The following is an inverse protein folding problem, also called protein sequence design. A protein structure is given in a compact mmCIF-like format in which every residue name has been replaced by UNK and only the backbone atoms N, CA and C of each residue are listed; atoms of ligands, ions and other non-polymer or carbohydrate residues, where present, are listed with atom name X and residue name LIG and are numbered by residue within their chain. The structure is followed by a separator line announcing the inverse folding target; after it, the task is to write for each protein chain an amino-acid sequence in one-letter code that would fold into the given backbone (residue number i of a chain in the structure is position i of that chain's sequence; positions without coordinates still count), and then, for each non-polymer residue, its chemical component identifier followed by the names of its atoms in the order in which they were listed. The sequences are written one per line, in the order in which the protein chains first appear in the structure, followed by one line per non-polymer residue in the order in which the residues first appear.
data_IF_253576195233
#
_entry.id   IF_253576195233
#
_cell.length_a   1.000
_cell.length_b   1.000
_cell.length_c   1.000
_cell.angle_alpha   90.00
_cell.angle_beta   90.00
_cell.angle_gamma   90.00
#
_symmetry.space_group_name_H-M   'P 1'
#
loop_
_entity.id
_entity.type
_entity.pdbx_description
1 polymer ?
#
# COMPACT_ATOMS: atom_id res chain seq x y z
N UNK A 1 17.79 -14.99 23.71
CA UNK A 1 16.86 -14.91 22.79
C UNK A 1 15.54 -15.86 23.70
N UNK A 2 16.13 -17.17 23.84
CA UNK A 2 14.98 -17.57 24.34
C UNK A 2 14.34 -17.17 25.72
N UNK A 3 15.17 -16.92 26.24
CA UNK A 3 15.21 -15.58 27.78
C UNK A 3 13.87 -14.71 27.27
N UNK A 4 14.27 -14.17 26.88
CA UNK A 4 13.58 -12.91 26.02
C UNK A 4 12.42 -13.13 25.45
N UNK A 5 11.88 -14.45 25.08
CA UNK A 5 10.64 -14.68 24.46
C UNK A 5 9.77 -15.26 25.40
N UNK A 6 10.37 -16.08 26.40
CA UNK A 6 9.32 -16.89 27.44
C UNK A 6 9.50 -15.21 28.52
N UNK A 7 10.07 -14.17 29.17
CA UNK A 7 9.71 -12.56 29.67
C UNK A 7 8.78 -12.34 28.82
N UNK A 8 8.89 -11.78 27.52
CA UNK A 8 7.60 -11.52 26.72
C UNK A 8 6.51 -12.10 26.57
N UNK A 9 6.16 -13.52 26.51
CA UNK A 9 5.13 -14.03 26.48
C UNK A 9 4.79 -14.24 27.70
N UNK A 10 5.03 -14.43 28.91
CA UNK A 10 4.43 -14.19 30.05
C UNK A 10 3.87 -12.84 30.24
N UNK A 11 4.28 -11.90 29.98
CA UNK A 11 4.02 -9.95 30.39
C UNK A 11 2.49 -10.02 29.35
N UNK A 12 2.80 -10.80 28.18
CA UNK A 12 1.46 -10.38 27.05
C UNK A 12 0.54 -11.52 28.06
N UNK A 13 0.93 -12.87 28.37
CA UNK A 13 -0.22 -13.61 28.81
C UNK A 13 -0.87 -12.95 30.25
N UNK A 14 -0.08 -12.39 31.12
CA UNK A 14 -0.33 -11.63 32.30
C UNK A 14 -1.44 -10.22 32.07
N UNK A 15 -1.05 -9.67 31.04
CA UNK A 15 -1.95 -8.47 30.13
C UNK A 15 -3.08 -9.08 29.82
N UNK A 16 -3.59 -9.75 29.23
CA UNK A 16 -4.53 -11.10 28.88
C UNK A 16 -5.31 -11.44 29.46
N UNK A 17 -4.96 -11.91 30.79
CA UNK A 17 -5.39 -12.43 31.65
C UNK A 17 -6.26 -11.10 32.27
N UNK A 18 -5.45 -10.28 32.73
CA UNK A 18 -6.13 -9.36 33.62
C UNK A 18 -7.06 -8.33 32.60
N UNK A 19 -7.04 -7.95 31.48
CA UNK A 19 -8.21 -7.86 30.60
C UNK A 19 -8.78 -8.74 30.31
N UNK A 20 -9.24 -9.76 30.34
CA UNK A 20 -10.44 -10.68 30.27
C UNK A 20 -10.95 -10.52 32.00
N UNK A 21 -10.35 -10.02 32.98
CA UNK A 21 -10.79 -10.25 34.02
C UNK A 21 -11.55 -9.04 34.57
N UNK A 22 -11.26 -8.36 33.63
CA UNK A 22 -11.66 -6.19 33.52
C UNK A 22 -13.06 -6.66 32.69
N UNK A 23 -13.18 -7.33 31.53
CA UNK A 23 -14.06 -7.50 30.77
C UNK A 23 -15.47 -8.28 31.54
N UNK A 24 -15.25 -9.43 32.19
CA UNK A 24 -15.53 -9.95 33.19
C UNK A 24 -16.36 -9.16 34.45
N UNK A 25 -15.36 -8.43 34.97
CA UNK A 25 -16.11 -7.84 35.95
C UNK A 25 -16.78 -6.67 35.65
N UNK A 26 -16.56 -5.75 34.10
CA UNK A 26 -17.69 -4.97 33.54
C UNK A 26 -18.74 -6.06 33.09
N UNK A 27 -18.93 -6.97 32.81
CA UNK A 27 -19.84 -8.04 32.46
C UNK A 27 -20.87 -8.44 33.45
N UNK A 28 -20.46 -8.46 34.38
CA UNK A 28 -21.04 -8.37 36.13
C UNK A 28 -21.90 -7.51 36.64
N UNK A 29 -20.58 -6.09 36.55
CA UNK A 29 -21.70 -5.00 36.95
C UNK A 29 -22.67 -4.90 36.08
N UNK A 30 -22.66 -4.50 34.67
CA UNK A 30 -23.97 -4.43 33.94
C UNK A 30 -24.65 -5.36 34.18
N UNK A 31 -24.81 -6.52 34.26
CA UNK A 31 -26.00 -7.31 34.78
C UNK A 31 -25.80 -7.56 35.59
N UNK A 32 -25.46 -6.55 36.83
CA UNK A 32 -26.58 -6.20 38.19
C UNK A 32 -26.76 -5.03 38.09
N UNK A 33 -27.54 -3.89 37.01
CA UNK A 33 -27.31 -3.21 37.23
C UNK A 33 -26.87 -1.86 37.36
N UNK A 34 -25.47 -2.11 37.45
CA UNK A 34 -24.56 -0.67 37.42
C UNK A 34 -24.10 -0.18 36.76
N UNK A 35 -24.07 1.30 36.41
CA UNK A 35 -23.75 1.91 35.43
C UNK A 35 -22.10 2.05 34.94
N UNK A 36 -21.16 1.41 34.97
CA UNK A 36 -19.78 1.26 34.95
C UNK A 36 -18.74 1.99 33.69
N UNK A 37 -19.77 2.73 33.16
CA UNK A 37 -19.37 3.39 31.66
C UNK A 37 -18.38 4.04 32.03
N UNK A 38 -18.52 5.19 32.75
CA UNK A 38 -17.61 6.42 32.69
C UNK A 38 -15.82 5.73 33.47
N UNK A 39 -16.05 4.51 34.48
CA UNK A 39 -14.86 3.52 34.91
C UNK A 39 -14.12 2.81 33.49
N UNK A 40 -15.34 2.01 33.19
CA UNK A 40 -14.97 1.43 31.42
C UNK A 40 -13.83 2.81 30.72
N UNK A 41 -14.49 3.62 30.31
CA UNK A 41 -14.30 4.43 29.43
C UNK A 41 -12.32 5.03 30.39
N UNK A 42 -12.52 5.67 31.53
CA UNK A 42 -11.29 5.82 32.54
C UNK A 42 -10.30 4.62 32.23
N UNK A 43 -10.26 3.40 31.98
CA UNK A 43 -9.47 2.14 31.85
C UNK A 43 -9.26 2.13 30.69
N UNK A 44 -9.62 2.50 29.59
CA UNK A 44 -9.55 2.20 28.23
C UNK A 44 -9.03 3.36 27.73
N UNK A 45 -8.75 4.22 28.13
CA UNK A 45 -7.99 5.64 28.08
C UNK A 45 -6.27 5.82 28.51
N UNK A 46 -6.40 5.27 29.75
CA UNK A 46 -5.27 4.93 30.75
C UNK A 46 -4.51 3.62 29.46
N UNK A 47 -5.03 2.75 29.07
CA UNK A 47 -4.82 1.45 27.94
C UNK A 47 -4.18 2.36 27.03
N UNK A 48 -4.97 3.40 25.91
CA UNK A 48 -4.64 3.44 25.00
C UNK A 48 -3.73 4.49 24.94
N UNK A 49 -3.55 5.23 26.20
CA UNK A 49 -2.09 6.30 26.06
C UNK A 49 -1.02 5.20 26.59
N UNK A 50 -0.59 4.10 27.10
CA UNK A 50 0.05 3.13 27.09
C UNK A 50 0.35 2.26 26.02
N UNK A 51 -0.19 1.82 25.49
CA UNK A 51 -0.58 0.98 23.90
C UNK A 51 0.18 1.87 23.16
N UNK A 52 -0.01 3.08 23.16
CA UNK A 52 1.07 4.22 22.27
C UNK A 52 2.58 4.60 22.67
N UNK A 53 2.02 4.63 23.67
CA UNK A 53 3.93 4.51 24.63
C UNK A 53 4.41 3.14 23.90
N UNK A 54 4.02 2.18 24.20
CA UNK A 54 4.81 1.10 23.86
C UNK A 54 4.93 0.96 22.62
N UNK A 55 4.13 1.46 21.39
CA UNK A 55 3.75 1.23 19.96
C UNK A 55 3.07 0.04 19.84
N UNK A 56 2.84 -0.31 20.69
CA UNK A 56 1.06 -1.22 20.29
C UNK A 56 -0.21 -0.36 19.69
N UNK A 57 0.12 -0.75 17.70
CA UNK A 57 -0.55 0.25 17.46
C UNK A 57 -1.76 -0.40 17.22
N UNK A 58 -2.23 -1.30 16.72
CA UNK A 58 -3.41 -2.08 17.16
C UNK A 58 -4.14 -2.31 17.96
N UNK A 59 -3.29 -2.10 18.97
CA UNK A 59 -4.42 -2.22 20.16
C UNK A 59 -4.63 -0.53 20.42
N UNK A 60 -3.40 0.31 20.03
CA UNK A 60 -4.07 1.68 20.33
C UNK A 60 -5.27 2.29 19.51
N UNK A 61 -5.13 1.60 17.94
CA UNK A 61 -6.32 2.10 17.12
C UNK A 61 -7.57 1.33 17.66
N UNK A 62 -7.96 0.23 17.58
CA UNK A 62 -9.07 -0.45 18.56
C UNK A 62 -9.18 0.14 19.69
N UNK A 63 -8.76 0.36 20.87
CA UNK A 63 -9.08 1.20 21.94
C UNK A 63 -9.51 2.76 21.57
N UNK A 64 -9.37 3.46 20.88
CA UNK A 64 -8.99 4.80 19.92
C UNK A 64 -10.78 4.61 19.89
N UNK A 65 -10.57 3.58 18.43
CA UNK A 65 -12.48 3.22 18.04
C UNK A 65 -13.24 3.33 19.22
N UNK A 66 -12.93 2.49 20.01
CA UNK A 66 -13.89 2.34 21.18
C UNK A 66 -14.16 3.77 22.08
N UNK A 67 -12.71 4.24 22.63
CA UNK A 67 -13.23 5.85 22.87
C UNK A 67 -14.14 6.58 22.11
N UNK A 68 -13.75 6.50 20.87
CA UNK A 68 -14.62 7.69 20.32
C UNK A 68 -15.65 7.26 20.10
N UNK A 69 -16.18 6.14 20.19
CA UNK A 69 -17.74 5.66 20.28
C UNK A 69 -18.54 5.78 21.37
N UNK A 70 -17.82 5.89 22.34
CA UNK A 70 -17.79 5.73 24.14
C UNK A 70 -17.70 7.69 24.65
N UNK A 71 -18.20 7.79 25.47
CA UNK A 71 -18.99 8.76 26.21
C UNK A 71 -17.62 10.06 26.20
N UNK A 72 -16.41 9.58 26.55
CA UNK A 72 -15.29 9.98 26.47
C UNK A 72 -14.97 10.94 25.29
N UNK A 73 -15.37 10.26 24.35
CA UNK A 73 -15.59 10.47 22.89
C UNK A 73 -15.22 12.42 22.42
N UNK A 74 -16.17 12.97 22.57
CA UNK A 74 -16.17 14.03 22.90
C UNK A 74 -15.58 15.22 23.43
N UNK A 75 -15.00 14.35 24.59
CA UNK A 75 -14.12 15.18 25.91
C UNK A 75 -12.96 15.20 25.51
N UNK A 76 -12.77 14.32 25.01
CA UNK A 76 -11.30 13.95 24.11
C UNK A 76 -11.00 15.04 22.85
N UNK A 77 -9.36 15.37 22.86
CA UNK A 77 -8.91 16.05 22.05
C UNK A 77 -8.64 14.74 21.01
N UNK A 78 -8.82 14.70 19.76
CA UNK A 78 -8.09 13.58 18.97
C UNK A 78 -7.37 14.59 17.79
N UNK A 79 -6.75 15.04 17.47
CA UNK A 79 -5.63 16.01 17.07
C UNK A 79 -4.40 15.43 17.05
N UNK A 80 -3.69 15.43 15.52
CA UNK A 80 -2.28 15.29 15.69
C UNK A 80 -1.80 17.02 15.08
N UNK A 81 -0.28 17.17 14.77
CA UNK A 81 0.14 17.96 14.53
C UNK A 81 0.94 17.99 13.11
N UNK A 82 0.65 18.54 11.65
CA UNK A 82 1.67 18.49 10.40
C UNK A 82 2.32 19.55 10.44
N UNK A 83 3.76 19.21 10.08
CA UNK A 83 4.68 20.12 9.43
C UNK A 83 4.89 19.91 8.12
N UNK A 84 4.97 19.92 7.16
CA UNK A 84 5.37 19.92 5.90
C UNK A 84 6.05 21.28 4.90
N UNK A 85 7.39 20.29 4.33
CA UNK A 85 8.49 21.52 4.05
C UNK A 85 8.52 20.99 2.49
N UNK A 86 8.24 21.70 1.46
CA UNK A 86 8.88 21.65 0.08
C UNK A 86 10.54 22.15 -0.42
N UNK A 87 11.16 21.47 -1.07
CA UNK A 87 11.69 22.30 -2.00
C UNK A 87 11.18 22.27 -3.81
N UNK A 88 11.07 23.34 -4.24
CA UNK A 88 10.76 25.20 -3.71
C UNK A 88 9.80 24.87 -2.34
N UNK A 89 9.64 25.78 -1.76
CA UNK A 89 8.64 26.69 -0.86
C UNK A 89 7.55 27.14 -1.53
N UNK A 90 6.62 27.93 -0.81
CA UNK A 90 5.32 28.51 -1.30
C UNK A 90 4.63 27.90 -1.93
N UNK A 91 4.85 26.15 -2.13
CA UNK A 91 3.48 25.71 -2.72
C UNK A 91 2.08 25.73 -1.85
N UNK A 92 0.99 25.80 -3.05
CA UNK A 92 -0.36 25.68 -1.91
C UNK A 92 -0.19 24.18 -1.93
N UNK A 93 -1.03 24.13 -0.80
CA UNK A 93 -1.18 22.51 -0.14
C UNK A 93 -2.83 22.98 0.58
N UNK A 94 -3.41 21.61 0.41
CA UNK A 94 -4.97 21.62 1.17
C UNK A 94 -4.66 20.19 0.93
N UNK A 95 -5.25 19.69 2.30
CA UNK A 95 -5.33 18.46 3.28
C UNK A 95 -7.30 18.15 2.87
N UNK A 96 -6.98 16.85 2.36
CA UNK A 96 -8.20 16.26 2.20
C UNK A 96 -8.23 14.90 2.86
N UNK A 97 -9.93 14.96 3.32
CA UNK A 97 -9.72 13.63 4.52
C UNK A 97 -9.95 12.27 4.12
N UNK A 98 -9.26 10.72 4.30
CA UNK A 98 -9.25 10.26 3.83
C UNK A 98 -10.40 9.45 4.44
N UNK A 99 -11.71 8.71 4.16
CA UNK A 99 -12.71 7.92 5.14
C UNK A 99 -13.05 6.73 4.55
N UNK A 100 -13.18 6.15 4.85
CA UNK A 100 -13.77 4.84 4.84
C UNK A 100 -15.57 5.20 4.16
N UNK A 101 -15.88 4.82 2.62
CA UNK A 101 -17.05 4.74 2.22
C UNK A 101 -18.03 3.75 2.93
N UNK A 102 -19.48 4.03 2.65
CA UNK A 102 -20.61 3.16 2.80
C UNK A 102 -20.20 1.81 1.86
N UNK A 103 -19.52 1.83 1.03
CA UNK A 103 -18.95 0.96 0.11
C UNK A 103 -17.82 0.31 0.16
N UNK A 104 -17.05 0.62 1.62
CA UNK A 104 -15.80 -0.01 2.79
C UNK A 104 -14.87 1.03 1.76
N UNK A 105 -14.67 1.12 0.96
CA UNK A 105 -13.25 2.02 0.14
C UNK A 105 -13.32 2.96 0.98
N UNK A 106 -11.59 3.41 1.23
CA UNK A 106 -10.83 4.30 2.01
C UNK A 106 -10.73 5.59 0.60
N UNK A 107 -11.74 6.60 0.58
CA UNK A 107 -11.20 7.56 -0.07
C UNK A 107 -11.40 8.81 0.26
N UNK A 108 -11.19 10.21 -0.53
CA UNK A 108 -11.35 11.16 -0.33
C UNK A 108 -12.98 11.55 0.15
N UNK A 109 -12.92 12.16 1.55
CA UNK A 109 -14.21 12.81 1.75
C UNK A 109 -14.00 14.42 0.99
N UNK A 110 -15.20 14.23 0.08
CA UNK A 110 -15.28 15.37 -0.94
C UNK A 110 -15.94 16.74 -0.25
N UNK A 111 -16.39 16.47 1.00
CA UNK A 111 -17.04 17.31 2.31
C UNK A 111 -15.84 18.13 3.27
N UNK A 112 -14.94 17.44 2.90
CA UNK A 112 -13.62 17.91 3.79
C UNK A 112 -12.21 18.15 3.31
N UNK A 113 -12.47 18.93 3.04
CA UNK A 113 -11.02 19.97 2.08
C UNK A 113 -10.69 20.96 3.10
N UNK A 114 -9.45 20.96 3.50
CA UNK A 114 -8.77 22.22 4.06
C UNK A 114 -7.61 22.73 3.42
N UNK A 115 -7.87 24.07 3.23
CA UNK A 115 -6.25 24.87 2.69
C UNK A 115 -5.98 25.15 4.23
N UNK A 116 -4.69 24.91 3.91
CA UNK A 116 -3.43 24.57 4.76
C UNK A 116 -2.83 26.07 4.37
N UNK A 117 -2.86 26.37 3.41
CA UNK A 117 -1.71 27.64 2.68
C UNK A 117 -1.17 27.35 1.72
N UNK A 118 0.65 28.02 2.22
CA UNK A 118 1.83 27.67 1.14
C UNK A 118 2.91 26.55 2.28
N UNK A 119 3.50 25.61 1.44
CA UNK A 119 4.54 25.68 1.92
C UNK A 119 5.78 26.41 2.76
N UNK A 120 6.78 26.32 3.54
CA UNK A 120 6.62 25.84 4.82
C UNK A 120 5.25 25.63 5.63
N UNK A 121 4.59 24.44 6.15
CA UNK A 121 3.27 24.30 6.52
C UNK A 121 3.97 23.72 8.06
N UNK A 122 3.45 24.19 9.31
CA UNK A 122 4.36 24.47 10.88
C UNK A 122 3.67 24.17 11.85
N UNK A 123 3.65 22.63 12.19
CA UNK A 123 2.78 22.48 13.32
C UNK A 123 1.23 22.55 13.31
N UNK A 124 0.47 22.19 12.09
CA UNK A 124 -0.84 23.03 12.31
C UNK A 124 -1.68 21.39 12.97
N UNK A 125 -2.50 21.89 13.41
CA UNK A 125 -3.10 21.42 14.02
C UNK A 125 -4.25 20.03 13.17
N UNK A 126 -4.78 19.50 12.85
CA UNK A 126 -5.25 18.45 12.22
C UNK A 126 -6.40 17.83 13.01
N UNK A 127 -7.31 16.84 12.92
CA UNK A 127 -7.50 15.66 13.55
C UNK A 127 -6.97 14.32 12.90
N UNK A 128 -6.43 13.89 14.17
CA UNK A 128 -6.08 12.34 14.30
C UNK A 128 -6.76 11.49 12.84
N UNK A 129 -6.62 10.85 12.31
CA UNK A 129 -6.83 9.65 10.63
C UNK A 129 -5.86 9.98 9.31
N UNK A 130 -6.15 9.63 8.58
CA UNK A 130 -5.63 9.54 7.67
C UNK A 130 -6.25 10.97 6.63
N UNK A 131 -5.16 11.48 5.87
CA UNK A 131 -5.02 12.47 4.81
C UNK A 131 -4.30 12.14 3.75
N UNK A 132 -4.61 13.08 2.93
CA UNK A 132 -3.75 13.25 1.60
C UNK A 132 -3.79 15.36 1.39
N UNK A 133 -2.24 15.29 1.57
CA UNK A 133 -1.97 16.30 1.59
C UNK A 133 -1.51 16.59 -0.46
N UNK A 134 -2.41 17.85 -0.55
CA UNK A 134 -2.70 18.01 -2.48
C UNK A 134 -1.48 19.10 -2.61
N UNK A 135 -0.51 18.59 -3.00
CA UNK A 135 0.25 19.83 -3.69
C UNK A 135 0.26 19.90 -4.83
N UNK A 136 0.33 21.52 -4.96
CA UNK A 136 -0.29 22.24 -6.34
C UNK A 136 1.01 23.27 -6.80
N UNK A 137 2.02 23.13 -7.89
CA UNK A 137 2.41 23.39 -8.60
C UNK A 137 2.24 24.65 -9.69
N UNK A 138 2.87 25.59 -9.39
CA UNK A 138 2.24 26.63 -10.71
C UNK A 138 2.18 26.19 -12.16
N UNK A 139 3.14 25.00 -12.83
CA UNK A 139 3.12 24.23 -14.17
C UNK A 139 1.88 23.31 -13.67
N UNK A 140 0.83 23.17 -12.70
CA UNK A 140 -0.38 22.06 -12.79
C UNK A 140 -0.12 20.86 -12.31
N UNK A 141 1.69 20.38 -12.31
CA UNK A 141 1.48 18.67 -11.66
C UNK A 141 1.59 19.08 -9.91
N UNK A 142 0.71 17.95 -9.43
CA UNK A 142 -0.23 17.55 -8.60
C UNK A 142 1.18 16.23 -7.80
N UNK A 143 1.42 17.12 -6.60
CA UNK A 143 2.06 15.24 -5.60
C UNK A 143 0.69 15.57 -3.93
N UNK A 144 0.60 14.13 -4.43
CA UNK A 144 -0.65 14.34 -3.42
C UNK A 144 0.45 13.24 -2.47
N UNK A 145 0.33 13.48 -1.32
CA UNK A 145 1.21 13.17 -0.05
C UNK A 145 0.26 12.64 0.67
N UNK A 146 0.26 11.08 1.58
CA UNK A 146 -0.92 10.75 2.30
C UNK A 146 0.05 11.03 3.81
N UNK A 147 -0.80 11.27 4.09
CA UNK A 147 -0.29 11.11 5.74
C UNK A 147 -1.37 10.65 6.47
N UNK A 148 -1.02 9.53 7.94
CA UNK A 148 -1.55 9.51 8.87
C UNK A 148 -1.32 9.90 10.59
N UNK A 149 -2.24 10.53 10.62
CA UNK A 149 -1.80 11.80 12.18
C UNK A 149 -2.25 10.67 12.91
N UNK A 150 -1.69 10.30 13.76
CA UNK A 150 -1.58 9.78 15.30
C UNK A 150 -2.38 11.13 16.29
N UNK A 151 -2.97 10.60 17.34
CA UNK A 151 -3.27 11.69 18.54
C UNK A 151 -1.85 12.20 19.20
N UNK A 152 -1.45 13.38 19.40
CA UNK A 152 -0.77 13.93 20.40
C UNK A 152 0.43 13.59 19.48
N UNK A 153 0.27 13.06 18.05
CA UNK A 153 1.29 12.85 16.91
C UNK A 153 2.36 14.02 16.30
N UNK A 154 3.30 14.45 15.72
CA UNK A 154 3.90 15.32 14.91
C UNK A 154 4.57 15.06 13.62
N UNK A 155 3.59 14.94 12.66
CA UNK A 155 3.86 14.39 11.47
C UNK A 155 4.60 15.65 10.84
N UNK A 156 6.02 15.20 10.39
CA UNK A 156 6.86 16.07 9.70
C UNK A 156 8.16 16.85 10.52
N UNK A 157 7.57 16.23 11.91
CA UNK A 157 9.02 16.44 13.10
C UNK A 157 9.33 15.88 13.70
N UNK A 158 11.16 15.92 13.82
CA UNK A 158 11.93 14.85 14.40
C UNK A 158 11.63 13.79 15.71
N UNK A 159 10.46 14.99 16.24
CA UNK A 159 10.21 13.92 17.47
C UNK A 159 9.10 12.64 16.94
N UNK A 160 8.75 12.59 15.74
CA UNK A 160 7.81 11.90 15.36
C UNK A 160 8.17 10.12 15.76
N UNK A 161 7.41 9.33 16.05
CA UNK A 161 7.62 7.86 16.28
C UNK A 161 9.05 7.82 17.57
N UNK A 162 8.41 8.76 18.20
CA UNK A 162 9.42 8.63 19.63
C UNK A 162 11.00 8.85 19.57
N UNK A 163 11.46 10.00 18.10
CA UNK A 163 12.47 10.41 17.43
C UNK A 163 13.18 8.92 16.60
N UNK A 164 12.39 8.51 16.21
CA UNK A 164 13.08 6.97 15.26
C UNK A 164 13.37 7.52 14.08
N UNK A 165 12.75 8.96 13.58
CA UNK A 165 13.38 9.85 12.27
C UNK A 165 14.07 10.79 12.31
N UNK A 166 14.41 10.99 13.36
CA UNK A 166 15.08 12.30 14.02
C UNK A 166 16.27 13.07 12.47
N UNK A 167 17.05 11.98 12.47
CA UNK A 167 18.09 11.35 11.39
C UNK A 167 18.12 11.78 9.69
N UNK A 168 16.54 11.48 9.45
CA UNK A 168 15.41 12.02 8.16
C UNK A 168 15.82 13.04 7.75
N UNK A 169 15.66 13.53 6.61
CA UNK A 169 15.63 14.82 5.86
C UNK A 169 13.77 14.69 5.22
N UNK A 170 13.03 15.41 5.71
CA UNK A 170 11.35 15.76 5.67
C UNK A 170 10.94 16.46 4.58
N UNK A 171 12.04 16.93 3.94
CA UNK A 171 11.76 18.38 2.90
C UNK A 171 11.57 17.52 1.65
N UNK A 172 9.86 17.65 0.85
CA UNK A 172 9.70 17.03 -0.41
C UNK A 172 10.30 17.84 -1.41
N UNK A 173 11.23 17.42 -2.27
CA UNK A 173 12.16 17.57 -3.34
C UNK A 173 11.08 17.43 -4.11
N UNK A 174 10.08 18.53 -4.98
CA UNK A 174 9.23 18.96 -5.47
C UNK A 174 9.51 18.20 -7.37
N UNK A 175 10.75 18.52 -7.59
CA UNK A 175 11.34 18.30 -8.73
C UNK A 175 11.89 17.03 -9.10
N UNK A 176 11.76 16.38 -8.18
CA UNK A 176 12.46 14.72 -8.68
C UNK A 176 10.82 13.82 -8.28
N UNK A 177 9.78 14.37 -8.15
CA UNK A 177 8.46 13.94 -8.38
C UNK A 177 7.70 14.19 -9.76
N UNK A 178 7.95 15.30 -10.43
CA UNK A 178 7.80 16.09 -11.56
C UNK A 178 8.94 14.81 -12.70
N UNK A 179 9.71 14.91 -12.09
CA UNK A 179 10.71 13.87 -13.25
C UNK A 179 10.37 12.50 -13.42
N UNK A 180 9.65 11.79 -11.90
CA UNK A 180 9.35 10.76 -12.35
C UNK A 180 8.01 10.51 -12.60
N UNK A 181 6.99 11.53 -12.38
CA UNK A 181 5.99 11.73 -13.33
C UNK A 181 5.69 11.83 -15.37
N UNK A 182 6.95 13.06 -14.91
CA UNK A 182 7.12 13.05 -17.29
C UNK A 182 7.70 11.63 -17.53
N UNK A 183 8.39 10.78 -16.57
CA UNK A 183 8.35 9.36 -17.26
C UNK A 183 7.46 8.46 -17.24
N UNK A 184 6.54 8.98 -16.74
CA UNK A 184 4.80 7.68 -16.67
C UNK A 184 4.22 6.96 -15.60
N UNK A 185 5.54 7.07 -14.32
CA UNK A 185 5.79 6.82 -13.51
C UNK A 185 4.53 7.43 -12.38
N UNK A 186 4.39 6.74 -11.35
CA UNK A 186 3.83 7.33 -9.87
C UNK A 186 4.50 7.37 -8.94
N UNK A 187 4.61 9.08 -8.88
CA UNK A 187 5.55 9.12 -7.43
C UNK A 187 4.82 8.44 -6.17
N UNK A 188 5.81 7.99 -5.22
CA UNK A 188 5.47 7.42 -4.45
C UNK A 188 6.35 8.46 -3.41
N UNK A 189 5.74 9.72 -2.39
CA UNK A 189 6.68 10.26 -1.77
C UNK A 189 7.38 10.06 -0.62
N UNK A 190 8.94 10.08 -0.35
CA UNK A 190 9.57 9.73 0.92
C UNK A 190 8.58 10.22 1.94
N UNK A 191 8.85 9.35 3.29
CA UNK A 191 8.37 9.77 4.52
C UNK A 191 8.02 8.41 5.69
N UNK A 192 7.24 8.49 6.50
CA UNK A 192 6.99 7.24 7.46
C UNK A 192 5.93 6.93 6.99
N UNK A 193 5.72 5.41 7.21
CA UNK A 193 4.69 4.25 6.80
C UNK A 193 4.64 3.46 7.70
N UNK A 194 3.26 2.80 8.12
CA UNK A 194 2.88 1.90 8.56
C UNK A 194 3.02 0.44 7.83
N UNK A 195 4.37 -0.21 8.14
CA UNK A 195 4.80 -1.35 7.48
C UNK A 195 4.11 -2.48 8.36
N UNK A 196 3.63 -3.62 7.82
CA UNK A 196 3.56 -5.08 8.54
C UNK A 196 4.85 -5.70 8.83
N UNK A 197 5.36 -6.56 9.87
CA UNK A 197 5.97 -7.10 10.66
C UNK A 197 5.81 -9.12 9.34
N UNK A 198 6.34 -9.42 8.79
CA UNK A 198 6.00 -10.83 8.67
C UNK A 198 5.78 -11.71 9.52
N UNK A 199 4.70 -12.51 9.73
CA UNK A 199 4.04 -12.82 10.79
C UNK A 199 4.95 -14.18 11.24
N UNK A 200 5.13 -13.77 12.17
CA UNK A 200 5.85 -14.74 13.05
C UNK A 200 4.54 -16.07 13.83
N UNK A 201 3.80 -16.61 13.25
CA UNK A 201 3.25 -17.85 12.92
C UNK A 201 2.30 -18.16 14.10
N UNK A 202 2.70 -17.55 15.25
CA UNK A 202 1.66 -17.34 16.46
C UNK A 202 0.42 -16.32 16.46
N UNK A 203 1.20 -15.36 15.89
CA UNK A 203 0.27 -14.03 16.06
C UNK A 203 -0.84 -14.00 15.21
N UNK A 204 -2.00 -13.75 15.76
CA UNK A 204 -3.16 -13.74 14.88
C UNK A 204 -3.46 -12.69 13.70
N UNK A 205 -2.63 -11.56 14.56
CA UNK A 205 -2.67 -10.44 13.63
C UNK A 205 -1.14 -9.65 13.72
N UNK A 206 -1.03 -8.96 12.25
CA UNK A 206 0.25 -8.58 11.80
C UNK A 206 0.90 -7.27 12.85
N UNK A 207 1.58 -7.35 14.01
CA UNK A 207 2.39 -6.06 14.35
C UNK A 207 2.86 -5.07 12.94
N UNK A 208 2.19 -4.05 12.86
CA UNK A 208 2.41 -2.57 12.55
C UNK A 208 3.66 -1.92 12.77
N UNK A 209 4.52 -1.75 12.20
CA UNK A 209 5.96 -0.51 12.58
C UNK A 209 6.01 0.87 11.96
N UNK A 210 6.30 1.79 12.42
CA UNK A 210 6.70 3.22 12.06
C UNK A 210 7.82 2.58 10.92
N UNK A 211 8.14 2.61 9.80
CA UNK A 211 9.05 2.54 9.01
C UNK A 211 9.53 3.92 8.07
N UNK A 212 10.55 3.82 7.60
CA UNK A 212 11.41 5.48 6.89
C UNK A 212 11.32 4.68 5.24
N UNK A 213 10.73 5.30 4.40
CA UNK A 213 10.89 5.12 3.14
C UNK A 213 11.64 6.17 1.92
N UNK A 214 12.55 5.66 1.21
CA UNK A 214 13.14 7.26 0.56
C UNK A 214 11.94 6.96 -0.86
N UNK A 215 11.89 8.57 -1.49
CA UNK A 215 11.22 9.05 -2.62
C UNK A 215 11.22 7.84 -3.77
N UNK A 216 10.75 7.49 -4.65
CA UNK A 216 10.31 6.47 -5.80
C UNK A 216 9.54 6.86 -7.06
N UNK A 217 9.49 6.25 -8.16
CA UNK A 217 8.34 6.11 -8.82
C UNK A 217 8.15 4.73 -8.61
N UNK A 218 6.73 4.49 -9.66
CA UNK A 218 6.79 3.14 -9.59
C UNK A 218 5.57 3.06 -10.96
N UNK A 219 5.41 1.85 -11.65
CA UNK A 219 4.98 1.76 -12.98
C UNK A 219 3.43 1.94 -12.50
N UNK A 220 2.22 2.07 -12.73
CA UNK A 220 0.84 2.35 -12.54
C UNK A 220 0.30 1.11 -12.84
N UNK A 221 1.23 0.41 -14.02
CA UNK A 221 0.40 -1.28 -14.42
C UNK A 221 1.45 -2.05 -14.23
N UNK A 222 1.07 -3.16 -14.39
CA UNK A 222 2.58 -4.21 -14.71
C UNK A 222 2.71 -4.02 -16.35
N UNK A 223 4.09 -4.99 -16.19
CA UNK A 223 4.91 -4.78 -17.63
C UNK A 223 3.73 -5.52 -18.48
N UNK A 224 3.85 -5.19 -20.03
CA UNK A 224 2.51 -5.84 -20.49
C UNK A 224 2.97 -7.05 -21.41
N UNK A 225 2.86 -7.67 -22.45
CA UNK A 225 2.94 -8.67 -23.18
C UNK A 225 4.34 -7.56 -24.61
N UNK A 226 3.48 -6.46 -24.59
CA UNK A 226 4.04 -5.86 -25.49
C UNK A 226 5.37 -5.39 -25.32
N UNK A 227 5.72 -5.09 -23.62
CA UNK A 227 6.87 -4.59 -23.42
C UNK A 227 7.76 -5.93 -23.18
N UNK A 228 7.38 -6.62 -22.93
CA UNK A 228 8.32 -8.22 -23.09
C UNK A 228 8.70 -8.32 -24.80
N UNK A 229 7.82 -8.41 -25.42
CA UNK A 229 7.81 -8.88 -26.82
C UNK A 229 8.58 -7.72 -27.25
N UNK A 230 9.10 -6.34 -26.97
CA UNK A 230 10.19 -5.49 -27.44
C UNK A 230 11.47 -5.94 -26.94
N UNK A 231 11.41 -6.69 -25.52
CA UNK A 231 12.07 -6.66 -25.01
C UNK A 231 13.34 -8.27 -26.00
N UNK A 232 12.34 -9.23 -26.38
CA UNK A 232 12.41 -10.28 -26.85
C UNK A 232 12.69 -10.03 -28.38
N UNK A 233 12.43 -9.21 -28.95
CA UNK A 233 12.69 -8.50 -30.51
C UNK A 233 14.00 -7.74 -30.27
N UNK A 234 14.16 -7.18 -29.62
CA UNK A 234 15.58 -6.35 -29.53
C UNK A 234 16.87 -7.41 -28.99
N UNK A 235 16.59 -8.54 -28.18
CA UNK A 235 17.89 -9.73 -27.83
C UNK A 235 17.98 -10.48 -29.57
N UNK A 236 16.52 -10.79 -29.99
CA UNK A 236 16.62 -11.59 -31.32
C UNK A 236 17.64 -10.49 -32.42
N UNK A 237 17.36 -9.04 -32.89
CA UNK A 237 18.30 -8.38 -33.00
C UNK A 237 19.30 -8.10 -32.92
N UNK A 238 19.98 -8.59 -31.34
CA UNK A 238 21.64 -8.65 -31.24
C UNK A 238 21.80 -9.83 -31.68
N UNK A 239 21.47 -10.78 -31.83
CA UNK A 239 21.70 -12.13 -32.73
C UNK A 239 22.72 -12.84 -31.25
N UNK A 240 22.94 -12.44 -30.31
CA UNK A 240 23.58 -13.09 -29.55
C UNK A 240 23.43 -14.20 -28.35
N UNK A 241 21.97 -13.99 -28.48
CA UNK A 241 21.33 -15.36 -27.88
C UNK A 241 20.23 -16.17 -28.97
N UNK A 242 20.47 -17.56 -29.78
CA UNK A 242 19.89 -18.36 -30.37
C UNK A 242 18.64 -18.34 -30.27
N UNK A 243 17.52 -18.74 -31.24
CA UNK A 243 16.19 -18.82 -31.11
C UNK A 243 15.56 -19.88 -30.31
N UNK A 244 16.69 -21.17 -29.77
CA UNK A 244 16.26 -22.19 -28.97
C UNK A 244 16.36 -21.75 -27.44
N UNK A 245 17.00 -20.74 -26.91
CA UNK A 245 16.96 -20.23 -25.98
C UNK A 245 16.32 -19.19 -25.44
N UNK A 246 15.79 -18.40 -26.63
CA UNK A 246 14.99 -17.46 -26.57
C UNK A 246 13.30 -18.08 -26.53
N UNK A 247 13.17 -18.93 -26.58
CA UNK A 247 11.94 -19.55 -27.15
C UNK A 247 12.13 -20.36 -25.20
N UNK A 248 12.66 -20.46 -24.75
CA UNK A 248 12.80 -20.85 -22.81
C UNK A 248 12.37 -19.66 -22.22
N UNK A 249 12.47 -18.10 -22.76
CA UNK A 249 12.04 -16.75 -22.55
C UNK A 249 11.09 -16.31 -22.61
N UNK A 250 10.04 -16.89 -23.41
CA UNK A 250 8.58 -16.91 -23.80
C UNK A 250 7.53 -16.97 -22.51
N UNK A 251 7.01 -16.26 -21.76
CA UNK A 251 5.93 -16.03 -21.20
C UNK A 251 5.24 -18.15 -21.10
N UNK A 252 4.96 -18.24 -19.68
CA UNK A 252 4.79 -19.88 -19.61
C UNK A 252 3.90 -19.59 -18.85
N UNK A 253 2.33 -19.32 -19.44
CA UNK A 253 1.19 -19.23 -18.66
C UNK A 253 0.77 -20.93 -18.20
N UNK A 254 0.38 -21.22 -17.13
CA UNK A 254 0.23 -22.22 -16.66
C UNK A 254 -1.24 -22.83 -17.04
N UNK A 255 -1.03 -23.89 -17.57
CA UNK A 255 -2.46 -24.79 -17.32
C UNK A 255 -3.06 -25.45 -16.08
N UNK A 256 -4.25 -25.10 -15.77
CA UNK A 256 -4.59 -26.38 -15.10
C UNK A 256 -5.42 -27.81 -15.26
N UNK A 257 -4.28 -28.75 -15.75
CA UNK A 257 -4.62 -29.65 -16.67
C UNK A 257 -6.28 -30.66 -16.42
N UNK A 258 -6.79 -30.78 -17.28
CA UNK A 258 -7.35 -32.08 -17.67
C UNK A 258 -8.18 -32.22 -16.57
N UNK A 259 -9.31 -31.47 -16.33
CA UNK A 259 -10.43 -32.45 -15.42
C UNK A 259 -11.77 -32.03 -15.79
N UNK A 260 -12.75 -32.87 -15.83
CA UNK A 260 -14.16 -32.92 -17.23
C UNK A 260 -14.92 -31.82 -17.18
N UNK A 261 -14.47 -30.74 -16.05
CA UNK A 261 -15.44 -29.64 -16.27
C UNK A 261 -14.84 -28.69 -16.77
N UNK A 262 -14.61 -28.39 -17.74
CA UNK A 262 -13.39 -27.72 -18.87
C UNK A 262 -14.18 -25.94 -18.28
N UNK A 263 -12.98 -25.40 -18.12
CA UNK A 263 -13.25 -23.90 -18.40
C UNK A 263 -11.87 -23.56 -18.26
N UNK A 264 -10.38 -23.93 -19.08
CA UNK A 264 -9.57 -23.66 -20.02
C UNK A 264 -9.29 -21.90 -19.39
N UNK A 265 -8.69 -21.90 -18.58
CA UNK A 265 -7.53 -20.42 -18.33
C UNK A 265 -7.39 -19.97 -19.78
N UNK A 266 -7.73 -19.22 -20.60
CA UNK A 266 -7.37 -18.65 -21.55
C UNK A 266 -6.28 -17.62 -21.58
N UNK A 267 -4.96 -18.21 -20.77
CA UNK A 267 -3.83 -17.17 -21.09
C UNK A 267 -3.10 -17.53 -22.57
N UNK A 268 -3.04 -16.16 -23.16
CA UNK A 268 -2.51 -16.01 -24.40
C UNK A 268 -0.74 -16.48 -24.20
N UNK A 269 -0.54 -17.86 -25.15
CA UNK A 269 0.51 -18.71 -24.87
C UNK A 269 1.71 -17.42 -25.99
N UNK A 270 2.65 -17.17 -25.95
CA UNK A 270 3.72 -16.44 -26.82
C UNK A 270 4.36 -17.91 -27.88
N UNK A 271 4.77 -17.43 -29.01
CA UNK A 271 5.85 -18.14 -30.10
C UNK A 271 6.49 -17.25 -30.47
N UNK A 272 7.90 -17.75 -31.27
CA UNK A 272 8.34 -16.98 -31.80
C UNK A 272 8.52 -17.51 -33.36
N UNK A 273 7.89 -16.66 -33.98
CA UNK A 273 7.58 -17.01 -35.65
C UNK A 273 9.24 -16.16 -36.05
N UNK A 274 9.44 -16.91 -37.01
CA UNK A 274 10.90 -16.99 -37.95
C UNK A 274 11.07 -15.48 -38.68
N UNK A 275 9.92 -14.95 -38.59
CA UNK A 275 10.23 -14.11 -40.20
C UNK A 275 9.81 -12.12 -39.12
N UNK A 276 8.82 -12.63 -38.15
CA UNK A 276 8.11 -11.32 -37.42
C UNK A 276 8.96 -11.42 -35.51
N UNK A 277 9.50 -12.84 -35.01
CA UNK A 277 9.50 -12.32 -34.09
C UNK A 277 8.53 -12.97 -33.07
N UNK A 278 8.78 -12.50 -31.67
CA UNK A 278 7.50 -12.74 -30.65
C UNK A 278 6.28 -12.56 -31.09
N UNK A 279 5.22 -13.22 -31.13
CA UNK A 279 3.84 -13.15 -31.31
C UNK A 279 2.99 -13.82 -30.05
N UNK A 280 1.98 -13.45 -29.80
CA UNK A 280 1.02 -14.22 -29.29
C UNK A 280 0.43 -15.47 -30.35
N UNK A 281 0.16 -16.75 -30.05
CA UNK A 281 -0.39 -18.02 -30.38
C UNK A 281 -1.70 -18.20 -30.70
N UNK A 282 -1.95 -18.01 -32.10
CA UNK A 282 -3.36 -17.78 -31.81
C UNK A 282 -4.38 -19.26 -32.22
N UNK A 283 -3.25 -20.19 -32.05
CA UNK A 283 -3.74 -21.45 -31.59
C UNK A 283 -4.23 -22.21 -30.36
N UNK A 284 -4.56 -21.10 -29.19
CA UNK A 284 -4.52 -20.52 -28.04
C UNK A 284 -5.58 -19.99 -27.50
N UNK A 285 -6.42 -19.90 -28.73
CA UNK A 285 -7.98 -18.63 -28.67
C UNK A 285 -7.66 -17.61 -27.41
N UNK A 286 -6.16 -16.77 -27.37
CA UNK A 286 -6.87 -15.62 -26.83
C UNK A 286 -8.03 -15.04 -26.93
N UNK A 287 -8.89 -14.39 -25.63
CA UNK A 287 -9.43 -13.70 -25.77
C UNK A 287 -9.93 -12.63 -27.09
N UNK A 288 -11.07 -12.30 -26.94
CA UNK A 288 -11.33 -12.05 -28.38
C UNK A 288 -10.72 -10.19 -28.30
N UNK A 289 -10.71 -10.02 -27.10
CA UNK A 289 -10.32 -8.32 -26.97
C UNK A 289 -9.19 -8.35 -26.37
N UNK A 290 -8.25 -9.33 -26.82
CA UNK A 290 -6.94 -9.23 -26.15
C UNK A 290 -5.77 -8.37 -27.04
N UNK A 291 -5.20 -7.48 -26.43
CA UNK A 291 -4.50 -6.62 -26.23
C UNK A 291 -3.26 -6.90 -25.91
N UNK A 292 -1.97 -7.00 -26.63
CA UNK A 292 -0.69 -7.28 -25.92
C UNK A 292 0.14 -6.16 -24.98
N UNK A 293 -0.48 -4.80 -25.41
CA UNK A 293 -0.32 -3.87 -24.13
C UNK A 293 -1.53 -3.31 -23.34
N UNK A 294 -2.50 -4.20 -23.11
CA UNK A 294 -3.21 -3.74 -22.39
C UNK A 294 -3.27 -5.19 -21.14
N UNK A 295 -2.37 -6.10 -21.15
CA UNK A 295 -2.80 -7.53 -20.48
C UNK A 295 -0.90 -7.54 -19.70
N UNK A 296 -1.10 -8.13 -18.86
CA UNK A 296 -0.05 -7.87 -17.77
C UNK A 296 0.68 -9.15 -18.16
N UNK A 297 1.91 -9.50 -18.70
CA UNK A 297 3.10 -10.61 -18.83
C UNK A 297 2.61 -11.46 -17.95
N UNK A 298 2.40 -12.71 -17.90
CA UNK A 298 2.98 -13.75 -17.29
C UNK A 298 4.08 -14.66 -16.77
N UNK A 299 4.06 -16.05 -16.12
CA UNK A 299 4.62 -16.71 -16.55
C UNK A 299 6.33 -17.07 -16.93
N UNK A 300 6.49 -15.83 -16.26
CA UNK A 300 7.90 -15.47 -16.07
C UNK A 300 8.94 -16.00 -15.92
N UNK A 301 9.95 -16.39 -15.98
CA UNK A 301 11.17 -17.26 -15.14
C UNK A 301 11.53 -16.42 -14.41
N UNK A 302 12.23 -16.30 -13.08
CA UNK A 302 13.16 -15.30 -12.24
C UNK A 302 15.01 -15.09 -13.32
N UNK A 303 15.21 -16.10 -13.95
CA UNK A 303 16.29 -16.36 -14.40
C UNK A 303 16.61 -14.78 -15.46
N UNK A 304 14.95 -14.56 -16.45
CA UNK A 304 15.02 -13.85 -17.67
C UNK A 304 14.68 -12.42 -17.11
N UNK A 305 14.11 -12.34 -15.69
CA UNK A 305 13.90 -11.23 -15.34
C UNK A 305 15.10 -9.84 -15.36
N UNK A 306 16.39 -10.85 -15.00
CA UNK A 306 17.27 -9.78 -14.98
C UNK A 306 17.66 -9.28 -16.66
N UNK A 307 17.62 -10.28 -17.16
CA UNK A 307 17.79 -10.10 -18.84
C UNK A 307 17.27 -8.70 -19.42
N UNK A 308 15.69 -9.03 -18.79
CA UNK A 308 14.22 -7.97 -18.95
C UNK A 308 14.88 -6.16 -18.25
N UNK A 309 15.32 -6.49 -17.33
CA UNK A 309 15.58 -5.26 -16.18
C UNK A 309 16.98 -4.64 -16.87
N UNK A 310 17.83 -5.56 -17.01
CA UNK A 310 19.34 -4.91 -18.45
C UNK A 310 19.13 -4.35 -19.50
N UNK A 311 18.15 -4.86 -20.08
CA UNK A 311 17.42 -3.96 -21.54
C UNK A 311 16.57 -3.14 -21.61
N UNK A 312 15.41 -2.75 -19.90
CA UNK A 312 14.98 -1.98 -19.40
C UNK A 312 15.75 -0.60 -19.57
N UNK A 313 16.57 -0.85 -18.58
CA UNK A 313 17.90 -0.10 -18.00
C UNK A 313 19.07 0.71 -19.33
N UNK A 314 19.06 -0.29 -20.37
CA UNK A 314 19.40 0.42 -21.27
C UNK A 314 18.68 1.45 -22.25
N UNK A 315 17.23 0.99 -22.15
CA UNK A 315 16.62 1.70 -23.00
C UNK A 315 15.86 3.44 -22.18
N UNK A 316 15.37 2.76 -20.52
CA UNK A 316 14.65 3.89 -20.10
C UNK A 316 15.74 4.58 -18.67
N UNK A 317 16.96 4.12 -18.78
CA UNK A 317 18.01 4.65 -17.60
C UNK A 317 18.50 3.96 -16.66
N UNK A 318 19.99 3.92 -15.82
CA UNK A 318 20.18 2.74 -14.94
C UNK A 318 19.37 2.58 -13.68
N UNK A 319 18.43 3.42 -12.99
CA UNK A 319 17.73 3.37 -12.12
C UNK A 319 16.59 2.50 -12.47
N UNK A 320 16.55 1.36 -13.29
CA UNK A 320 15.39 1.33 -13.07
C UNK A 320 15.62 -0.60 -12.82
N UNK A 321 14.79 -1.06 -11.73
CA UNK A 321 14.91 -1.45 -10.77
C UNK A 321 13.14 -2.60 -10.52
N UNK A 322 13.44 -3.98 -9.50
CA UNK A 322 12.15 -4.22 -9.45
C UNK A 322 12.09 -3.31 -7.72
N UNK A 323 11.04 -2.93 -7.49
CA UNK A 323 10.60 -2.45 -5.77
C UNK A 323 11.22 -3.63 -5.03
N UNK A 324 12.15 -3.27 -4.07
CA UNK A 324 11.82 -3.64 -2.59
C UNK A 324 10.80 -4.12 -2.19
N UNK A 325 10.55 -5.11 -1.08
CA UNK A 325 9.57 -5.13 -0.55
C UNK A 325 8.54 -4.27 0.45
N UNK A 326 9.75 -3.18 0.51
CA UNK A 326 9.39 -2.43 1.60
C UNK A 326 8.67 -1.05 0.55
N UNK A 327 9.05 -0.66 -0.67
CA UNK A 327 8.56 0.38 -1.39
C UNK A 327 7.44 -0.33 -2.12
N UNK A 328 7.58 -1.93 -2.55
CA UNK A 328 5.78 -2.27 -3.27
C UNK A 328 4.57 -2.71 -1.60
N UNK A 329 4.99 -2.19 -0.69
CA UNK A 329 4.13 -2.52 0.34
C UNK A 329 3.73 -1.12 0.58
N UNK A 330 4.54 -0.11 0.20
CA UNK A 330 4.33 1.44 0.63
C UNK A 330 3.34 1.50 -0.54
N UNK A 331 3.55 1.37 -1.65
CA UNK A 331 2.96 2.01 -2.99
C UNK A 331 2.03 1.05 -2.81
N UNK A 332 1.39 0.08 -2.57
CA UNK A 332 0.49 -0.56 -2.25
C UNK A 332 -0.71 0.23 -1.26
N UNK A 333 -0.24 0.00 0.10
CA UNK A 333 -1.16 0.12 0.81
C UNK A 333 -1.37 1.64 1.54
N UNK A 334 0.00 2.59 0.96
CA UNK A 334 0.30 3.77 1.48
C UNK A 334 0.92 3.80 2.53
N UNK A 335 0.21 4.69 3.83
CA UNK A 335 1.10 5.26 5.21
C UNK A 335 0.57 4.99 6.18
N UNK A 336 -0.89 4.51 6.26
CA UNK A 336 -2.24 4.15 7.22
C UNK A 336 -2.46 2.68 7.78
N UNK A 337 -1.84 1.81 6.91
CA UNK A 337 -1.38 0.59 7.65
C UNK A 337 -2.95 -0.16 7.05
N UNK A 338 -3.42 0.42 6.35
CA UNK A 338 -5.17 -0.07 6.02
C UNK A 338 -4.58 -1.65 5.10
N UNK A 339 -5.65 -2.64 4.88
CA UNK A 339 -5.30 -4.10 4.58
C UNK A 339 -4.70 -3.92 3.02
N UNK A 340 -5.68 -3.60 2.18
CA UNK A 340 -5.67 -3.66 0.77
C UNK A 340 -5.48 -1.98 0.10
N UNK A 341 -4.93 -1.73 -1.10
CA UNK A 341 -4.93 -0.28 -1.58
C UNK A 341 -6.17 0.42 -1.05
N UNK A 342 -6.88 -0.14 -1.48
CA UNK A 342 -8.46 0.50 -1.14
C UNK A 342 -9.20 0.48 0.03
N UNK A 343 -8.24 -0.17 1.36
CA UNK A 343 -8.86 0.71 2.17
C UNK A 343 -8.66 -0.71 3.17
N UNK A 344 -9.54 -1.14 4.49
CA UNK A 344 -9.42 -2.02 5.23
C UNK A 344 -10.94 -3.39 4.72
N UNK A 345 -11.08 -3.41 3.55
CA UNK A 345 -12.31 -4.32 2.91
C UNK A 345 -12.03 -4.32 1.70
N UNK A 346 -11.97 -5.30 0.96
CA UNK A 346 -12.42 -5.67 -0.80
C UNK A 346 -13.26 -6.51 -0.92
N UNK A 347 -13.80 -5.80 -2.42
CA UNK A 347 -15.30 -6.54 -2.78
C UNK A 347 -14.21 -8.05 -3.94
N UNK A 348 -15.11 -8.85 -4.69
CA UNK A 348 -14.56 -9.33 -6.10
C UNK A 348 -14.80 -8.29 -6.56
N UNK A 349 -15.39 -7.37 -6.94
CA UNK A 349 -15.72 -6.55 -8.31
C UNK A 349 -14.87 -5.27 -8.28
N UNK A 350 -13.93 -5.19 -7.36
CA UNK A 350 -13.32 -4.00 -7.43
C UNK A 350 -11.96 -4.52 -7.89
N UNK A 351 -10.90 -5.83 -8.11
CA UNK A 351 -9.92 -6.38 -7.92
C UNK A 351 -10.03 -8.02 -8.39
N UNK A 352 -9.16 -7.99 -9.12
CA UNK A 352 -8.65 -9.23 -10.04
C UNK A 352 -8.67 -10.33 -8.51
N UNK A 353 -9.13 -10.74 -8.09
CA UNK A 353 -9.32 -12.14 -7.36
C UNK A 353 -10.24 -13.37 -7.21
N UNK A 354 -10.29 -14.19 -6.78
CA UNK A 354 -11.00 -15.10 -6.87
C UNK A 354 -12.57 -14.79 -6.28
N UNK A 355 -13.93 -14.92 -7.30
CA UNK A 355 -14.74 -14.83 -7.50
C UNK A 355 -15.21 -13.03 -8.25
N UNK A 356 -14.37 -12.85 -8.80
CA UNK A 356 -14.14 -11.27 -9.49
C UNK A 356 -15.39 -11.71 -11.08
N UNK A 357 -14.74 -13.07 -11.36
CA UNK A 357 -15.71 -12.98 -12.89
C UNK A 357 -15.42 -14.45 -12.20
N UNK A 358 -16.62 -14.82 -13.33
CA UNK A 358 -17.39 -16.32 -14.16
C UNK A 358 -16.15 -17.09 -14.37
N UNK A 359 -15.17 -16.64 -15.15
CA UNK A 359 -14.28 -17.38 -16.05
C UNK A 359 -12.70 -16.98 -15.05
N UNK A 360 -11.72 -18.22 -14.86
CA UNK A 360 -10.36 -18.01 -14.21
C UNK A 360 -9.46 -17.78 -15.15
N UNK A 361 -9.82 -16.21 -15.88
CA UNK A 361 -9.00 -15.84 -16.97
C UNK A 361 -8.41 -14.56 -16.90
N UNK A 362 -7.11 -14.37 -16.99
CA UNK A 362 -6.70 -12.93 -16.71
C UNK A 362 -7.52 -11.75 -17.70
N UNK A 363 -7.33 -10.66 -17.21
CA UNK A 363 -7.97 -9.30 -17.47
C UNK A 363 -6.89 -8.31 -18.30
N UNK A 364 -7.23 -7.29 -19.04
CA UNK A 364 -6.50 -6.22 -19.03
C UNK A 364 -6.30 -5.28 -17.76
N UNK A 365 -5.49 -4.79 -17.41
CA UNK A 365 -4.84 -3.82 -16.88
C UNK A 365 -6.00 -3.05 -16.16
N UNK A 366 -7.00 -2.38 -17.48
CA UNK A 366 -7.64 -1.23 -16.68
C UNK A 366 -9.24 -2.19 -16.56
N UNK A 367 -9.10 -3.07 -16.45
CA UNK A 367 -10.59 -4.14 -16.25
C UNK A 367 -10.92 -4.10 -14.71
N UNK A 368 -9.98 -3.15 -13.64
CA UNK A 368 -10.78 -2.87 -12.43
C UNK A 368 -10.26 -1.97 -11.86
N UNK A 369 -10.83 -0.74 -12.29
CA UNK A 369 -10.41 0.58 -12.46
C UNK A 369 -10.92 1.30 -10.70
N UNK A 370 -11.43 -0.05 -9.91
CA UNK A 370 -10.94 0.21 -8.38
C UNK A 370 -10.11 -0.09 -7.56
N UNK A 371 -9.35 -1.17 -8.14
CA UNK A 371 -8.12 -1.44 -7.67
C UNK A 371 -7.05 -0.78 -7.71
N UNK A 372 -7.15 0.43 -6.85
CA UNK A 372 -6.64 1.64 -7.49
C UNK A 372 -5.66 1.88 -5.72
N UNK A 373 -4.47 2.37 -5.29
CA UNK A 373 -3.95 2.38 -4.36
C UNK A 373 -4.18 4.21 -4.33
N UNK A 374 -3.38 4.80 -2.51
CA UNK A 374 -3.50 6.07 -2.18
C UNK A 374 -2.82 7.36 -3.22
N UNK A 375 -1.65 6.39 -3.59
CA UNK A 375 -0.60 7.04 -5.23
C UNK A 375 -1.40 6.96 -6.74
N UNK A 376 -2.47 6.51 -6.83
CA UNK A 376 -2.51 6.06 -8.05
C UNK A 376 -2.30 4.88 -8.64
#
# INVERSE_FOLDING_TARGET
MERLRTEIGAAESDRDQLQRSIDRYYSRAIAAGLDVRDERDGHRLRWWRDAKRRGDLVIADSLEAELRRGRLGDQLRWVGKLSLSTEPAGLPVRALRLVDQPDGRRTVDQGQALDLGTTPVSAKELEAGSWLLRIETPDGFILDYPVYLEVDAHWGDSSFANGRFADRDWTLRIADYQAVSADGLRPVPAGPYLASEPRVQRIREPVMTWRWEEGFGIAADEASFADWFAFLSAVRKDGKVGLARLRQWLPQCWFRSSGPDQGLAQTPRALIDSDTGPVVNPKTDPPADFDASAYPVAGLSVEVIDQFLRWQRKVQGESVALPTASQWEKAARGVDGRRFGMGDFVDPSWAEIRGSTSDESVHPVDAFPLDESVYG
#
